data_IF_041253105075
#
_entry.id   IF_041253105075
#
_cell.length_a   1.000
_cell.length_b   1.000
_cell.length_c   1.000
_cell.angle_alpha   90.00
_cell.angle_beta   90.00
_cell.angle_gamma   90.00
#
_symmetry.space_group_name_H-M   'P 1'
#
loop_
_entity.id
_entity.type
_entity.pdbx_description
1 polymer ?
#
# COMPACT_ATOMS: atom_id res chain seq x y z
N UNK A 1 2.29 2.24 26.43
CA UNK A 1 3.37 1.08 26.91
C UNK A 1 2.28 -0.20 26.15
N UNK A 2 3.02 -1.13 25.53
CA UNK A 2 2.00 -2.38 25.19
C UNK A 2 2.97 -3.77 25.98
N UNK A 3 2.16 -4.56 26.35
CA UNK A 3 2.79 -5.52 26.75
C UNK A 3 3.16 -6.75 25.82
N UNK A 4 4.84 -7.15 26.51
CA UNK A 4 5.46 -8.34 25.69
C UNK A 4 4.34 -9.46 25.79
N UNK A 5 3.63 -9.86 26.44
CA UNK A 5 2.73 -10.89 26.34
C UNK A 5 0.94 -10.60 26.46
N UNK A 6 0.54 -11.02 26.03
CA UNK A 6 -1.23 -11.23 26.78
C UNK A 6 -1.45 -10.95 27.26
N UNK A 7 -0.83 -11.86 28.92
CA UNK A 7 -1.12 -11.84 30.22
C UNK A 7 0.24 -10.92 31.47
N UNK A 8 1.04 -10.14 30.27
CA UNK A 8 2.04 -10.02 31.15
C UNK A 8 2.42 -8.32 31.18
N UNK A 9 2.58 -8.44 32.80
CA UNK A 9 2.75 -6.45 33.20
C UNK A 9 3.85 -6.10 32.80
N UNK A 10 5.43 -6.99 31.90
CA UNK A 10 6.01 -6.29 31.64
C UNK A 10 5.97 -5.38 30.08
N UNK A 11 6.55 -4.14 29.54
CA UNK A 11 5.62 -3.75 28.70
C UNK A 11 7.12 -3.12 28.11
N UNK A 12 6.48 -2.65 26.43
CA UNK A 12 7.44 -1.94 25.53
C UNK A 12 6.51 -0.72 25.37
N UNK A 13 7.77 0.75 24.97
CA UNK A 13 7.25 1.72 24.86
C UNK A 13 7.29 1.74 23.00
N UNK A 14 6.84 3.00 22.49
CA UNK A 14 7.36 3.49 20.95
C UNK A 14 8.46 4.15 21.74
N UNK A 15 9.41 3.71 20.13
CA UNK A 15 10.70 3.68 19.93
C UNK A 15 11.29 4.24 18.72
N UNK A 16 12.01 5.12 18.17
CA UNK A 16 12.99 5.49 16.97
C UNK A 16 13.22 4.52 16.74
N UNK A 17 13.10 3.63 15.46
CA UNK A 17 14.12 2.82 14.89
C UNK A 17 15.43 3.27 14.52
N UNK A 18 16.33 2.49 14.52
CA UNK A 18 17.48 2.57 13.96
C UNK A 18 18.28 2.27 13.18
N UNK A 19 17.42 1.05 12.36
CA UNK A 19 17.87 0.70 11.22
C UNK A 19 16.68 0.90 10.07
N UNK A 20 16.55 0.68 8.91
CA UNK A 20 15.74 1.02 7.80
C UNK A 20 14.96 0.31 7.22
N UNK A 21 14.73 -1.23 8.17
CA UNK A 21 13.87 -2.66 7.93
C UNK A 21 13.36 -3.00 9.40
N UNK A 22 12.19 -3.54 9.17
CA UNK A 22 11.80 -4.76 10.29
C UNK A 22 11.45 -5.97 9.55
N UNK A 23 10.93 -7.21 10.50
CA UNK A 23 10.31 -8.39 10.32
C UNK A 23 8.68 -7.51 9.39
N UNK A 24 8.18 -8.19 8.77
CA UNK A 24 7.31 -8.73 8.61
C UNK A 24 6.23 -9.17 9.18
N UNK A 25 5.62 -8.29 9.99
CA UNK A 25 4.69 -8.37 11.17
C UNK A 25 3.59 -9.35 11.14
N UNK A 26 2.72 -9.57 11.84
CA UNK A 26 1.33 -10.37 11.56
C UNK A 26 0.36 -9.23 10.96
N UNK A 27 -0.29 -9.13 10.18
CA UNK A 27 -1.26 -8.22 9.21
C UNK A 27 -2.66 -9.12 8.61
N UNK A 28 -2.69 -10.31 9.28
CA UNK A 28 -4.10 -10.72 8.91
C UNK A 28 -5.41 -10.28 9.96
N UNK A 29 -6.68 -10.31 9.62
CA UNK A 29 -7.21 -9.71 10.37
C UNK A 29 -7.64 -9.90 11.67
N UNK A 30 -7.19 -11.67 12.05
CA UNK A 30 -7.37 -12.27 13.02
C UNK A 30 -5.91 -11.59 14.04
N UNK A 31 -4.65 -11.25 13.53
CA UNK A 31 -3.65 -10.44 14.07
C UNK A 31 -4.02 -9.21 14.47
N UNK A 32 -4.68 -7.88 13.60
CA UNK A 32 -5.28 -6.86 13.75
C UNK A 32 -6.41 -6.86 14.94
N UNK A 33 -7.27 -7.59 14.81
CA UNK A 33 -8.53 -7.79 15.86
C UNK A 33 -7.85 -8.12 17.40
N UNK A 34 -6.77 -9.07 17.19
CA UNK A 34 -6.09 -9.24 18.89
C UNK A 34 -5.08 -8.16 19.10
N UNK A 35 -4.78 -7.05 18.34
CA UNK A 35 -3.95 -6.07 18.49
C UNK A 35 -5.07 -4.76 19.07
N UNK A 36 -5.90 -4.72 18.18
CA UNK A 36 -7.11 -3.83 18.94
C UNK A 36 -7.65 -3.90 20.19
N UNK A 37 -7.45 -5.35 20.48
CA UNK A 37 -8.03 -5.76 21.68
C UNK A 37 -8.99 -5.09 22.30
N UNK A 38 -10.45 -5.24 21.68
CA UNK A 38 -11.62 -4.54 21.51
C UNK A 38 -11.58 -3.08 21.65
N UNK A 39 -11.06 -2.18 21.29
CA UNK A 39 -11.15 -0.90 21.32
C UNK A 39 -9.60 -0.48 22.22
N UNK A 40 -9.14 -1.48 22.85
CA UNK A 40 -8.18 -1.23 24.05
C UNK A 40 -6.79 -0.45 23.60
N UNK A 41 -6.35 -1.16 22.40
CA UNK A 41 -5.33 -0.68 21.21
C UNK A 41 -3.55 -0.61 22.18
N UNK A 42 -3.88 -2.13 22.46
CA UNK A 42 -2.64 -2.37 23.43
C UNK A 42 -1.80 -3.71 23.13
N UNK A 43 -2.21 -4.82 22.31
CA UNK A 43 -1.32 -5.98 22.39
C UNK A 43 -0.54 -6.65 20.75
N UNK A 44 -0.25 -5.20 20.54
CA UNK A 44 0.26 -5.26 19.08
C UNK A 44 1.90 -5.92 19.64
N UNK A 45 2.58 -5.59 20.63
CA UNK A 45 3.98 -6.30 21.02
C UNK A 45 3.64 -7.85 21.27
N UNK A 46 2.12 -8.25 22.16
CA UNK A 46 2.10 -9.08 22.69
C UNK A 46 1.72 -10.22 21.28
N UNK A 47 0.95 -9.71 20.14
CA UNK A 47 0.74 -10.55 18.91
C UNK A 47 1.98 -10.63 18.14
N UNK A 48 2.41 -9.63 17.70
CA UNK A 48 3.90 -10.09 17.69
C UNK A 48 4.78 -10.92 17.77
N UNK A 49 5.15 -10.91 19.26
CA UNK A 49 6.39 -11.62 20.28
C UNK A 49 5.43 -13.09 19.92
N UNK A 50 4.24 -13.51 20.14
CA UNK A 50 3.01 -14.47 20.18
C UNK A 50 3.32 -15.59 18.77
N UNK A 51 3.26 -14.35 17.67
CA UNK A 51 3.48 -15.01 16.55
C UNK A 51 4.91 -16.06 16.15
N UNK A 52 5.84 -15.37 16.64
CA UNK A 52 7.25 -15.77 16.36
C UNK A 52 7.96 -15.09 15.40
N UNK A 53 7.29 -14.38 15.10
CA UNK A 53 7.71 -13.97 13.47
C UNK A 53 8.96 -12.55 13.96
N UNK A 54 8.77 -11.96 15.27
CA UNK A 54 9.15 -10.84 15.64
C UNK A 54 9.65 -10.78 17.42
N UNK A 55 10.45 -9.95 17.36
CA UNK A 55 10.76 -9.70 18.82
C UNK A 55 9.80 -8.63 19.26
N UNK A 56 9.53 -8.37 20.79
CA UNK A 56 9.00 -7.05 21.45
C UNK A 56 9.01 -6.15 20.90
N UNK A 57 10.03 -5.84 20.28
CA UNK A 57 10.35 -4.18 19.82
C UNK A 57 10.18 -4.17 18.89
N UNK A 58 10.10 -5.19 17.84
CA UNK A 58 10.05 -4.82 16.29
C UNK A 58 8.50 -4.25 15.80
N UNK A 59 7.33 -4.47 16.75
CA UNK A 59 6.12 -3.77 16.74
C UNK A 59 5.92 -2.58 17.47
N UNK A 60 6.38 -2.07 18.05
CA UNK A 60 6.95 -0.70 18.98
C UNK A 60 7.76 0.24 18.32
N UNK A 61 8.48 -0.22 16.98
CA UNK A 61 9.19 1.41 16.42
C UNK A 61 8.56 1.73 15.76
N UNK A 62 9.26 2.90 15.21
CA UNK A 62 8.47 3.88 14.25
C UNK A 62 9.60 4.44 13.74
N UNK A 63 9.62 5.07 12.44
CA UNK A 63 10.63 5.69 11.49
C UNK A 63 10.49 7.04 11.73
N UNK A 64 11.44 7.91 11.86
CA UNK A 64 11.50 9.44 11.86
C UNK A 64 12.24 9.80 10.05
N UNK A 65 12.16 11.37 10.61
CA UNK A 65 13.11 12.29 9.07
C UNK A 65 14.86 11.07 9.41
N UNK A 66 15.38 10.36 9.95
CA UNK A 66 16.29 9.57 9.84
C UNK A 66 16.20 8.85 8.82
N UNK A 67 14.86 7.72 8.42
CA UNK A 67 15.24 7.30 7.22
C UNK A 67 14.02 7.80 6.30
N UNK A 68 13.14 8.04 6.91
CA UNK A 68 12.19 8.78 5.50
C UNK A 68 12.15 10.29 5.61
N UNK A 69 13.43 11.41 4.83
CA UNK A 69 12.99 12.67 5.02
C UNK A 69 12.03 13.21 4.41
N UNK A 70 12.07 13.01 3.44
CA UNK A 70 11.08 13.59 2.34
C UNK A 70 9.68 12.84 2.42
N UNK A 71 9.41 12.38 2.87
CA UNK A 71 7.87 12.13 3.48
C UNK A 71 7.50 13.00 5.07
N UNK A 72 8.42 13.29 5.32
CA UNK A 72 8.17 14.31 6.50
C UNK A 72 8.42 15.73 6.33
N UNK A 73 9.29 15.85 4.65
CA UNK A 73 9.08 16.96 4.17
C UNK A 73 7.83 17.50 3.54
N UNK A 74 7.27 15.97 2.72
CA UNK A 74 5.99 16.57 2.05
C UNK A 74 4.95 16.52 3.36
N UNK A 75 4.60 15.86 4.35
CA UNK A 75 3.66 16.05 5.16
C UNK A 75 3.50 17.86 5.77
N UNK A 76 5.37 18.04 5.69
CA UNK A 76 5.44 19.87 5.67
C UNK A 76 4.72 20.70 4.82
N UNK A 77 4.70 20.44 3.63
CA UNK A 77 4.40 21.06 2.86
C UNK A 77 3.44 20.94 2.01
N UNK A 78 2.98 19.45 2.36
CA UNK A 78 1.75 19.19 1.58
C UNK A 78 0.48 18.94 2.40
N UNK A 79 -0.95 18.26 1.81
CA UNK A 79 -1.63 18.10 2.77
C UNK A 79 -1.44 16.23 3.17
N UNK A 80 -1.75 16.17 4.51
CA UNK A 80 -1.47 14.90 5.61
C UNK A 80 -2.78 14.51 5.56
N UNK A 81 -3.25 13.20 5.38
CA UNK A 81 -4.42 12.55 6.12
C UNK A 81 -4.17 11.86 7.04
N UNK A 82 -4.06 12.42 8.69
CA UNK A 82 -3.77 11.60 9.53
C UNK A 82 -5.08 10.54 10.05
N UNK A 83 -6.14 10.58 9.37
CA UNK A 83 -6.96 9.69 9.74
C UNK A 83 -7.62 8.76 8.84
N UNK A 84 -7.00 8.46 7.68
CA UNK A 84 -6.90 7.65 6.57
C UNK A 84 -6.91 5.61 7.76
N UNK A 85 -7.88 5.14 6.28
CA UNK A 85 -8.06 3.78 7.32
C UNK A 85 -8.19 2.73 6.25
N UNK A 86 -7.52 2.03 6.09
CA UNK A 86 -7.54 0.89 5.52
C UNK A 86 -9.00 0.34 4.99
N UNK A 87 -9.21 -0.12 3.81
CA UNK A 87 -11.01 -0.87 3.59
C UNK A 87 -11.15 -1.39 4.01
N UNK A 88 -10.25 -2.54 4.74
CA UNK A 88 -10.60 -3.90 5.02
C UNK A 88 -9.13 -4.04 6.22
N UNK A 89 -9.71 -4.26 7.32
CA UNK A 89 -8.80 -4.61 8.18
C UNK A 89 -8.50 -6.24 8.32
N UNK A 90 -7.30 -6.56 7.54
CA UNK A 90 -6.51 -7.55 6.88
C UNK A 90 -5.38 -6.95 5.95
N UNK A 91 -4.76 -8.08 5.26
CA UNK A 91 -3.74 -8.26 4.03
C UNK A 91 -4.04 -7.63 3.14
N UNK A 92 -2.91 -7.47 2.65
CA UNK A 92 -2.75 -6.78 0.88
C UNK A 92 -3.96 -6.86 -0.03
N UNK A 93 -4.17 -8.20 -0.40
CA UNK A 93 -4.60 -8.34 -1.67
C UNK A 93 -6.68 -7.87 -1.43
N UNK A 94 -7.43 -8.36 -0.14
CA UNK A 94 -8.88 -7.63 0.37
C UNK A 94 -8.53 -6.12 0.06
N UNK A 95 -7.57 -5.67 0.54
CA UNK A 95 -7.42 -3.72 0.26
C UNK A 95 -7.17 -3.53 -0.80
N UNK A 96 -6.68 -4.23 -2.01
CA UNK A 96 -6.22 -4.09 -3.58
C UNK A 96 -7.30 -4.38 -4.12
N UNK A 97 -8.35 -4.66 -3.60
CA UNK A 97 -9.15 -5.33 -4.41
C UNK A 97 -10.52 -4.05 -3.96
N UNK A 98 -10.59 -3.82 -2.46
CA UNK A 98 -11.68 -2.45 -2.09
C UNK A 98 -10.90 -0.98 -2.79
N UNK A 99 -9.62 -1.30 -2.61
CA UNK A 99 -9.05 0.34 -3.57
C UNK A 99 -9.87 0.70 -4.80
N UNK A 100 -9.77 -0.85 -5.92
CA UNK A 100 -10.39 -0.75 -6.96
C UNK A 100 -11.93 -0.66 -7.39
N UNK A 101 -12.39 -1.42 -6.38
CA UNK A 101 -14.01 -1.52 -6.71
C UNK A 101 -14.98 -1.11 -5.40
N UNK A 102 -14.49 -0.71 -4.11
CA UNK A 102 -14.80 -0.15 -3.06
C UNK A 102 -15.83 -1.22 -2.47
N UNK A 103 -15.64 -2.74 -2.64
CA UNK A 103 -16.03 -4.02 -2.10
C UNK A 103 -15.41 -5.24 -2.28
N UNK A 104 -15.47 -6.05 -0.97
CA UNK A 104 -15.12 -7.47 -0.69
C UNK A 104 -15.85 -8.07 0.18
N UNK A 105 -17.09 -7.86 0.29
CA UNK A 105 -18.01 -8.55 1.48
C UNK A 105 -17.02 -8.61 2.39
N UNK A 106 -17.07 -10.23 3.04
CA UNK A 106 -16.86 -10.60 3.94
C UNK A 106 -15.18 -11.62 3.87
N UNK A 107 -14.53 -11.38 2.55
CA UNK A 107 -13.08 -11.59 2.29
C UNK A 107 -12.30 -10.70 2.75
N UNK A 108 -10.90 -11.20 3.81
CA UNK A 108 -10.23 -10.68 4.44
C UNK A 108 -8.87 -11.51 4.31
N UNK A 109 -8.34 -12.08 3.51
CA UNK A 109 -6.97 -13.18 3.21
C UNK A 109 -6.69 -12.85 2.13
N UNK A 110 -5.43 -13.13 1.77
CA UNK A 110 -4.37 -13.45 0.72
C UNK A 110 -4.56 -14.53 0.47
N UNK A 111 -5.79 -15.08 -0.53
CA UNK A 111 -6.21 -16.27 -1.00
C UNK A 111 -6.97 -16.31 -2.05
N UNK A 112 -7.67 -17.15 -3.09
CA UNK A 112 -8.19 -16.50 -4.28
C UNK A 112 -9.67 -16.33 -3.36
N UNK A 113 -10.22 -14.81 -4.34
CA UNK A 113 -11.31 -14.23 -3.69
C UNK A 113 -12.28 -15.27 -4.52
N UNK A 114 -13.40 -14.93 -3.64
CA UNK A 114 -14.67 -15.63 -4.10
C UNK A 114 -14.94 -14.83 -5.33
N UNK A 115 -15.99 -15.39 -5.91
CA UNK A 115 -16.07 -14.80 -7.37
C UNK A 115 -17.21 -13.86 -7.10
N UNK A 116 -18.35 -13.37 -6.21
CA UNK A 116 -18.94 -12.42 -6.20
C UNK A 116 -18.21 -11.05 -5.82
N UNK A 117 -17.11 -11.11 -5.05
CA UNK A 117 -16.28 -10.10 -4.84
C UNK A 117 -15.48 -10.01 -6.33
N UNK A 118 -14.88 -10.90 -7.38
CA UNK A 118 -14.30 -10.47 -8.12
C UNK A 118 -15.35 -9.68 -9.21
N UNK A 119 -16.41 -9.94 -9.29
CA UNK A 119 -17.51 -9.57 -10.20
C UNK A 119 -17.79 -8.16 -10.03
N UNK A 120 -17.53 -7.29 -9.09
CA UNK A 120 -17.92 -5.83 -9.43
C UNK A 120 -17.39 -5.19 -10.04
N UNK A 121 -17.74 -4.59 -10.60
CA UNK A 121 -17.01 -3.31 -11.41
C UNK A 121 -15.88 -2.50 -10.84
N UNK A 122 -14.86 -2.52 -11.09
CA UNK A 122 -13.49 -1.30 -10.90
C UNK A 122 -13.61 -0.07 -10.96
N UNK A 123 -13.09 0.78 -10.33
CA UNK A 123 -13.14 2.39 -11.40
C UNK A 123 -12.51 2.09 -12.61
N UNK A 124 -11.63 1.66 -12.57
CA UNK A 124 -10.74 1.18 -14.36
C UNK A 124 -11.72 0.66 -14.96
N UNK A 125 -12.54 0.21 -14.91
CA UNK A 125 -13.77 -0.58 -15.69
C UNK A 125 -14.78 0.88 -16.10
N UNK A 126 -15.24 1.41 -15.16
CA UNK A 126 -15.85 2.78 -14.95
C UNK A 126 -15.36 3.85 -15.69
N UNK A 127 -14.15 3.97 -15.77
CA UNK A 127 -13.43 5.05 -16.54
C UNK A 127 -13.19 4.53 -18.26
N UNK A 128 -12.99 3.11 -18.32
CA UNK A 128 -13.49 2.58 -19.98
C UNK A 128 -14.60 2.59 -20.31
N UNK A 129 -15.13 2.96 -19.51
CA UNK A 129 -17.26 2.86 -19.98
C UNK A 129 -17.32 4.10 -20.23
N UNK A 130 -17.09 5.24 -19.83
CA UNK A 130 -17.02 6.55 -19.80
C UNK A 130 -16.09 7.41 -20.73
N UNK A 131 -14.92 6.40 -21.26
CA UNK A 131 -13.88 7.02 -22.31
C UNK A 131 -13.22 7.75 -21.69
N UNK A 132 -12.54 8.13 -20.22
CA UNK A 132 -11.93 8.53 -19.55
C UNK A 132 -10.07 7.99 -19.93
N UNK A 133 -9.55 8.17 -19.89
CA UNK A 133 -8.44 7.64 -20.24
C UNK A 133 -7.33 7.17 -18.81
N UNK A 134 -6.84 6.52 -18.45
CA UNK A 134 -6.25 5.72 -17.55
C UNK A 134 -5.43 4.98 -17.83
N UNK A 135 -4.30 4.56 -16.93
CA UNK A 135 -3.27 3.74 -16.96
C UNK A 135 -3.02 2.89 -15.71
N UNK A 136 -2.67 1.89 -15.58
CA UNK A 136 -1.75 1.28 -14.43
C UNK A 136 -1.06 0.84 -14.98
N UNK A 137 -0.04 1.73 -14.17
CA UNK A 137 1.73 1.95 -14.31
C UNK A 137 2.79 0.39 -13.23
N UNK A 138 2.99 -0.12 -13.49
CA UNK A 138 3.98 -1.09 -12.24
C UNK A 138 5.43 -1.43 -12.54
N UNK A 139 5.82 -1.48 -11.29
CA UNK A 139 7.46 -2.44 -11.57
C UNK A 139 7.15 -4.05 -11.38
N UNK A 140 8.11 -4.35 -12.47
CA UNK A 140 8.80 -5.34 -12.00
C UNK A 140 7.57 -6.41 -12.54
N UNK A 141 6.68 -6.89 -12.16
CA UNK A 141 5.45 -7.86 -12.62
C UNK A 141 4.50 -7.21 -11.97
N UNK A 142 3.27 -6.86 -12.83
CA UNK A 142 1.51 -6.95 -12.63
C UNK A 142 1.08 -7.62 -11.13
N UNK A 143 1.63 -8.55 -10.26
CA UNK A 143 0.96 -9.08 -9.16
C UNK A 143 0.00 -8.60 -8.57
N UNK A 144 -0.40 -7.17 -8.28
CA UNK A 144 -1.53 -6.86 -7.78
C UNK A 144 -2.73 -6.95 -8.98
N UNK A 145 -2.46 -7.12 -10.12
CA UNK A 145 -3.54 -7.06 -11.18
C UNK A 145 -3.79 -8.34 -11.72
N UNK A 146 -3.69 -9.53 -11.27
CA UNK A 146 -3.98 -11.27 -11.71
C UNK A 146 -5.52 -11.17 -12.25
N UNK A 147 -5.55 -12.45 -12.98
CA UNK A 147 -6.90 -12.35 -13.38
C UNK A 147 -8.05 -13.21 -12.53
N UNK A 148 -7.13 -13.42 -11.43
CA UNK A 148 -8.03 -13.80 -10.54
C UNK A 148 -8.55 -12.86 -9.42
N UNK A 149 -8.11 -11.48 -9.28
CA UNK A 149 -8.63 -10.55 -8.37
C UNK A 149 -8.89 -9.31 -9.41
N UNK A 150 -9.36 -9.25 -10.66
CA UNK A 150 -9.52 -8.50 -11.59
C UNK A 150 -9.72 -9.17 -13.07
N UNK A 151 -10.22 -9.97 -12.84
CA UNK A 151 -10.97 -10.41 -14.10
C UNK A 151 -11.08 -9.48 -15.62
N UNK A 152 -11.65 -9.05 -15.02
CA UNK A 152 -12.32 -7.68 -16.12
C UNK A 152 -11.07 -6.87 -16.50
N UNK A 153 -10.10 -6.73 -16.12
CA UNK A 153 -8.57 -6.21 -16.35
C UNK A 153 -8.13 -6.59 -17.20
N UNK A 154 -8.20 -8.23 -17.19
CA UNK A 154 -7.46 -9.13 -17.93
C UNK A 154 -7.88 -9.74 -19.04
N UNK A 155 -9.13 -9.78 -19.39
CA UNK A 155 -10.11 -10.46 -20.27
C UNK A 155 -10.29 -9.39 -21.55
N UNK A 156 -10.56 -7.97 -21.34
CA UNK A 156 -10.69 -7.33 -22.46
C UNK A 156 -9.40 -6.89 -22.84
N UNK A 157 -8.85 -6.38 -24.47
CA UNK A 157 -7.85 -6.54 -24.60
C UNK A 157 -7.67 -5.11 -24.63
N UNK A 158 -8.99 -4.00 -24.27
CA UNK A 158 -8.67 -2.51 -23.75
C UNK A 158 -8.30 -2.56 -22.78
N UNK A 159 -8.53 -2.45 -21.88
CA UNK A 159 -8.35 -2.62 -20.16
C UNK A 159 -6.54 -2.99 -20.49
N UNK A 160 -6.40 -4.36 -20.94
CA UNK A 160 -5.00 -4.87 -20.63
C UNK A 160 -4.04 -3.92 -21.29
N UNK A 161 -4.72 -3.33 -22.58
CA UNK A 161 -3.74 -2.38 -23.03
C UNK A 161 -3.05 -1.05 -22.13
N UNK A 162 -4.25 -0.90 -21.19
CA UNK A 162 -3.45 -0.05 -20.16
C UNK A 162 -2.85 0.14 -19.34
N UNK A 163 -2.31 -1.12 -19.22
CA UNK A 163 -1.46 -1.77 -18.10
C UNK A 163 0.06 -1.66 -18.26
N UNK A 164 0.72 -1.23 -18.22
CA UNK A 164 1.95 -0.45 -18.58
C UNK A 164 3.24 -0.60 -17.38
N UNK A 165 4.49 -1.16 -17.66
CA UNK A 165 5.72 -1.28 -17.15
C UNK A 165 5.62 0.54 -16.44
N UNK A 166 5.76 0.81 -14.95
CA UNK A 166 6.39 2.00 -14.60
C UNK A 166 7.39 2.92 -15.24
N UNK A 167 8.55 1.87 -15.96
CA UNK A 167 9.36 2.36 -16.66
C UNK A 167 9.45 3.22 -18.16
N UNK A 168 8.37 2.82 -18.42
CA UNK A 168 7.31 3.98 -19.36
C UNK A 168 6.81 5.51 -19.15
N UNK A 169 6.49 5.60 -17.89
CA UNK A 169 6.66 6.68 -17.41
C UNK A 169 6.86 7.93 -17.53
N UNK A 170 8.16 8.18 -18.31
CA UNK A 170 8.97 8.97 -18.13
C UNK A 170 8.44 9.24 -19.60
N UNK A 171 8.67 8.47 -20.56
CA UNK A 171 7.68 8.57 -21.96
C UNK A 171 6.42 9.31 -22.27
N UNK A 172 5.58 8.64 -21.35
CA UNK A 172 4.36 8.98 -20.77
C UNK A 172 4.03 10.55 -20.42
N UNK A 173 5.28 11.42 -19.85
CA UNK A 173 5.37 12.63 -18.84
C UNK A 173 5.94 13.48 -20.37
N UNK A 174 6.35 13.18 -21.09
CA UNK A 174 7.01 13.95 -22.02
C UNK A 174 6.07 14.73 -22.92
N UNK A 175 4.87 13.96 -23.43
CA UNK A 175 4.08 14.51 -24.34
C UNK A 175 3.10 14.55 -23.34
N UNK A 176 2.35 16.27 -23.76
CA UNK A 176 1.10 16.57 -23.45
C UNK A 176 0.00 15.33 -23.95
N UNK A 177 -0.74 15.34 -22.58
CA UNK A 177 -1.89 14.27 -22.64
C UNK A 177 -1.74 13.29 -22.01
N UNK A 178 -1.09 12.92 -20.89
CA UNK A 178 -0.77 12.06 -19.70
C UNK A 178 -2.68 11.62 -19.33
N UNK A 179 -2.58 10.57 -19.23
CA UNK A 179 -4.34 9.81 -18.75
C UNK A 179 -4.56 10.62 -17.60
N UNK A 180 -6.27 10.96 -17.95
CA UNK A 180 -6.58 11.82 -16.80
C UNK A 180 -6.58 10.91 -15.05
N UNK A 181 -6.31 9.83 -15.08
CA UNK A 181 -5.95 9.01 -14.14
C UNK A 181 -5.06 7.84 -14.32
N UNK A 182 -3.87 8.01 -13.49
CA UNK A 182 -2.49 7.00 -13.79
C UNK A 182 -2.39 6.68 -12.06
N UNK A 183 -2.66 5.18 -11.50
CA UNK A 183 -2.30 4.30 -11.04
C UNK A 183 -0.64 3.97 -11.17
N UNK A 184 0.17 3.88 -10.23
CA UNK A 184 1.53 3.65 -9.87
C UNK A 184 1.57 2.48 -8.46
N UNK A 185 2.16 1.46 -9.03
CA UNK A 185 2.32 0.72 -8.18
C UNK A 185 3.66 -0.28 -8.08
N UNK A 186 4.60 -0.30 -6.91
CA UNK A 186 5.63 -0.76 -7.10
C UNK A 186 5.84 -2.47 -7.37
N UNK A 187 4.23 -3.09 -6.73
CA UNK A 187 3.77 -4.37 -6.86
C UNK A 187 4.87 -5.04 -5.91
N UNK A 188 5.08 -5.89 -6.28
CA UNK A 188 6.32 -7.12 -5.32
C UNK A 188 7.97 -6.92 -5.62
N UNK A 189 8.25 -5.54 -6.19
CA UNK A 189 9.61 -5.56 -5.88
C UNK A 189 10.08 -5.05 -4.67
N UNK A 190 11.01 -6.17 -4.00
CA UNK A 190 12.11 -6.07 -2.72
C UNK A 190 12.51 -5.18 -3.05
N UNK A 191 12.73 -4.29 -3.54
CA UNK A 191 13.04 -2.91 -3.23
C UNK A 191 12.66 -1.54 -3.31
N UNK A 192 11.03 -1.24 -3.71
CA UNK A 192 10.60 0.02 -3.99
C UNK A 192 9.32 -0.33 -3.31
N UNK A 193 8.65 -1.20 -2.74
CA UNK A 193 6.95 -1.66 -2.41
C UNK A 193 7.17 -0.93 -0.55
N UNK A 194 8.46 -0.68 0.12
CA UNK A 194 8.49 -0.32 1.41
C UNK A 194 7.95 -1.87 2.37
N UNK A 195 7.60 -2.91 1.53
CA UNK A 195 6.35 -3.92 2.77
C UNK A 195 8.21 -4.28 3.19
N UNK A 196 7.93 -4.97 4.86
CA UNK A 196 8.80 -5.34 5.64
C UNK A 196 9.34 -6.79 5.01
N UNK A 197 10.50 -7.41 4.68
CA UNK A 197 11.40 -6.57 5.41
C UNK A 197 12.60 -5.86 4.38
N UNK A 198 12.05 -5.15 3.89
CA UNK A 198 12.56 -4.25 2.71
C UNK A 198 13.30 -2.85 3.13
N UNK A 199 13.98 -2.41 2.24
CA UNK A 199 14.59 -0.89 3.29
C UNK A 199 13.94 0.15 2.96
N UNK A 200 12.94 0.62 3.67
CA UNK A 200 12.13 1.64 3.52
C UNK A 200 13.04 3.13 3.20
N UNK A 201 14.05 2.97 3.09
CA UNK A 201 14.39 4.19 2.65
C UNK A 201 14.43 4.20 1.32
N UNK A 202 15.04 2.61 0.79
CA UNK A 202 14.96 2.78 -0.66
C UNK A 202 13.57 3.01 -1.31
N UNK A 203 12.73 1.95 -0.72
CA UNK A 203 11.22 2.65 -0.81
C UNK A 203 10.99 4.06 -1.27
N UNK A 204 10.76 5.16 -0.27
CA UNK A 204 10.81 6.88 -0.39
C UNK A 204 11.93 6.77 -1.50
N UNK A 205 13.05 6.36 -1.55
CA UNK A 205 13.64 7.03 -2.84
C UNK A 205 13.08 6.78 -3.86
N UNK A 206 12.42 5.74 -4.01
CA UNK A 206 11.95 5.17 -5.63
C UNK A 206 10.40 6.49 -5.87
N UNK A 207 9.76 6.00 -4.37
CA UNK A 207 8.80 6.70 -4.14
C UNK A 207 9.09 8.58 -4.59
N UNK A 208 9.90 9.05 -4.17
CA UNK A 208 9.95 10.33 -4.15
C UNK A 208 10.90 10.45 -5.93
N UNK A 209 11.64 9.46 -6.59
CA UNK A 209 11.53 9.67 -8.11
C UNK A 209 10.96 9.45 -8.76
N UNK A 210 9.23 8.85 -8.65
CA UNK A 210 8.66 9.09 -9.61
C UNK A 210 7.86 10.05 -9.36
N UNK A 211 7.37 11.01 -8.08
CA UNK A 211 6.97 11.92 -7.86
C UNK A 211 7.90 13.23 -8.43
N UNK A 212 8.38 12.87 -8.17
CA UNK A 212 10.10 14.03 -8.88
C UNK A 212 9.69 14.01 -10.35
N UNK A 213 9.81 12.72 -11.08
CA UNK A 213 9.30 12.91 -12.06
C UNK A 213 8.08 13.69 -12.83
N UNK A 214 7.02 13.53 -11.85
CA UNK A 214 6.02 14.24 -12.17
C UNK A 214 6.09 16.03 -12.59
N UNK A 215 6.79 16.09 -11.34
CA UNK A 215 6.27 17.46 -10.59
C UNK A 215 7.33 18.37 -11.74
N UNK A 216 8.42 17.48 -12.23
CA UNK A 216 9.06 18.00 -13.43
C UNK A 216 8.70 17.88 -14.88
N UNK A 217 7.21 17.31 -14.52
CA UNK A 217 6.48 17.37 -16.31
C UNK A 217 5.81 18.64 -16.65
N UNK A 218 5.42 18.30 -17.80
CA UNK A 218 4.81 19.73 -18.36
C UNK A 218 3.13 19.58 -17.30
N UNK A 219 2.83 18.43 -17.12
CA UNK A 219 1.42 18.04 -16.02
C UNK A 219 1.41 18.48 -14.37
N UNK A 220 2.98 18.91 -14.33
CA UNK A 220 2.86 19.52 -12.89
C UNK A 220 2.05 20.09 -11.74
N UNK A 221 1.48 21.08 -13.01
CA UNK A 221 0.35 22.21 -12.57
C UNK A 221 -1.28 21.49 -12.57
N UNK A 222 -1.42 20.82 -13.23
CA UNK A 222 -2.93 20.03 -13.45
C UNK A 222 -2.80 18.70 -12.70
N UNK A 223 -1.70 18.06 -12.07
CA UNK A 223 -1.72 17.17 -11.41
C UNK A 223 -1.75 17.40 -10.07
N UNK A 224 -2.96 16.06 -9.30
CA UNK A 224 -3.22 15.56 -7.82
C UNK A 224 -2.42 14.27 -7.67
N UNK A 225 -1.63 14.42 -6.61
CA UNK A 225 -0.44 13.54 -6.46
C UNK A 225 -1.29 12.52 -5.08
N UNK A 226 -1.58 11.25 -4.74
CA UNK A 226 -2.07 10.83 -3.25
C UNK A 226 -1.12 9.21 -3.17
N UNK A 227 0.13 9.72 -2.67
CA UNK A 227 0.40 8.39 -1.98
C UNK A 227 -0.21 7.69 -0.46
N UNK A 228 -0.69 6.11 -1.06
CA UNK A 228 -1.33 5.73 -0.27
C UNK A 228 -0.75 4.22 0.02
N UNK A 229 -0.68 3.16 1.07
CA UNK A 229 -0.53 2.31 1.56
C UNK A 229 -1.75 1.30 1.62
N UNK A 230 -1.41 0.39 1.19
CA UNK A 230 -2.06 -1.09 1.13
C UNK A 230 -3.18 -1.62 2.51
N UNK A 231 -1.66 -1.85 3.14
CA UNK A 231 -2.52 -2.48 4.53
C UNK A 231 -1.28 -1.45 5.59
N UNK A 232 -1.32 -2.31 6.85
CA UNK A 232 -0.80 -1.47 7.86
C UNK A 232 0.92 -2.24 8.23
N UNK A 233 0.85 -3.07 7.73
CA UNK A 233 2.45 -3.60 7.93
C UNK A 233 2.60 -5.03 9.07
N UNK A 234 1.17 -4.79 10.51
CA UNK A 234 0.78 -5.74 10.77
C UNK A 234 1.34 -4.92 12.32
#
# INVERSE_FOLDING_TARGET
SLPVAFSSTQVVHPFALTGDSTPDLPHTQQANLADLNGGANNMFVAEANASGVASPQDAAGYYTARQIPNYYDYATYYGLADRFFTGVLGPTEPNRVFDLSAYVGSWNADSTPPANVTAHATVLDQLTGQGIPWNYDYAGSPIGLTADLFPSLRDSTCNSARILPVSDLPAQLRTPGVPSVVYIDPSTSALYSEHPPENVTLGEEWSVAVINAILRSPETNSSAILVLYDENGG
#
